data_IF_099761299735
#
_entry.id   IF_099761299735
#
_cell.length_a   1.000
_cell.length_b   1.000
_cell.length_c   1.000
_cell.angle_alpha   90.00
_cell.angle_beta   90.00
_cell.angle_gamma   90.00
#
_symmetry.space_group_name_H-M   'P 1'
#
loop_
_entity.id
_entity.type
_entity.pdbx_description
1 polymer ?
#
# COMPACT_ATOMS: atom_id res chain seq x y z
N UNK A 1 -6.04 -23.41 55.84
CA UNK A 1 -4.45 -23.08 55.41
C UNK A 1 -4.43 -23.42 53.94
N UNK A 2 -4.80 -22.58 52.92
CA UNK A 2 -4.67 -22.82 51.38
C UNK A 2 -3.74 -21.85 51.51
N UNK A 3 -2.63 -21.74 51.44
CA UNK A 3 -1.08 -20.73 51.63
C UNK A 3 -0.85 -20.50 50.24
N UNK A 4 -0.95 -20.22 49.13
CA UNK A 4 -0.15 -19.41 48.56
C UNK A 4 0.45 -20.67 47.46
N UNK A 5 -0.24 -20.80 46.65
CA UNK A 5 0.03 -21.59 45.39
C UNK A 5 0.32 -20.35 44.33
N UNK A 6 1.47 -20.08 44.27
CA UNK A 6 1.92 -19.22 42.67
C UNK A 6 2.51 -20.43 41.38
N UNK A 7 1.68 -20.40 40.96
CA UNK A 7 1.67 -21.09 39.58
C UNK A 7 2.52 -19.73 38.25
N UNK A 8 3.44 -20.06 38.39
CA UNK A 8 4.21 -19.77 36.88
C UNK A 8 4.13 -20.63 35.73
N UNK A 9 3.34 -20.33 34.99
CA UNK A 9 3.16 -20.86 33.37
C UNK A 9 4.74 -20.37 32.32
N UNK A 10 5.03 -20.76 32.41
CA UNK A 10 6.35 -20.95 31.48
C UNK A 10 6.02 -21.96 29.92
N UNK A 11 6.13 -20.85 29.00
CA UNK A 11 5.89 -21.64 27.86
C UNK A 11 6.86 -22.49 27.42
N UNK A 12 7.11 -23.62 27.11
CA UNK A 12 7.73 -24.38 26.76
C UNK A 12 7.94 -25.00 25.30
N UNK A 13 8.15 -24.93 24.12
CA UNK A 13 7.93 -25.30 22.76
C UNK A 13 8.13 -27.11 22.70
N UNK A 14 6.36 -27.55 22.43
CA UNK A 14 6.65 -28.93 22.50
C UNK A 14 5.48 -29.38 21.85
N UNK A 15 4.91 -30.85 21.45
CA UNK A 15 3.55 -31.16 20.97
C UNK A 15 2.20 -31.12 21.93
N UNK A 16 2.53 -31.14 23.18
CA UNK A 16 1.31 -31.00 23.59
C UNK A 16 0.89 -29.29 24.08
N UNK A 17 1.53 -28.41 23.75
CA UNK A 17 1.35 -27.30 23.29
C UNK A 17 0.83 -26.73 22.10
N UNK A 18 0.42 -27.58 20.86
CA UNK A 18 0.06 -27.21 19.44
C UNK A 18 -1.37 -26.10 19.69
N UNK A 19 -1.97 -25.72 21.03
CA UNK A 19 -3.20 -25.07 20.71
C UNK A 19 -2.51 -23.70 21.11
N UNK A 20 -1.55 -23.67 21.86
CA UNK A 20 -0.66 -22.58 22.36
C UNK A 20 0.17 -22.21 21.35
N UNK A 21 1.01 -22.62 20.95
CA UNK A 21 1.89 -22.59 19.30
C UNK A 21 0.74 -21.93 18.30
N UNK A 22 -0.11 -22.57 18.00
CA UNK A 22 -1.40 -21.86 17.02
C UNK A 22 -1.64 -20.77 17.29
N UNK A 23 -2.36 -20.57 18.74
CA UNK A 23 -2.69 -19.24 18.86
C UNK A 23 -1.78 -17.90 18.71
N UNK A 24 0.52 -18.02 19.43
CA UNK A 24 1.27 -17.49 19.15
C UNK A 24 1.71 -16.48 17.89
N UNK A 25 1.42 -18.04 16.84
CA UNK A 25 1.06 -17.84 15.27
C UNK A 25 0.45 -17.10 14.55
N UNK A 26 -0.93 -16.87 15.46
CA UNK A 26 -2.08 -16.01 14.62
C UNK A 26 -1.59 -14.61 14.80
N UNK A 27 -1.18 -14.09 16.68
CA UNK A 27 -0.87 -12.83 16.68
C UNK A 27 0.54 -12.25 15.71
N UNK A 28 1.67 -13.65 15.51
CA UNK A 28 2.25 -13.09 14.63
C UNK A 28 1.86 -12.60 13.11
N UNK A 29 1.08 -13.64 12.75
CA UNK A 29 0.43 -13.50 11.36
C UNK A 29 -0.57 -11.94 11.05
N UNK A 30 -0.95 -11.55 11.70
CA UNK A 30 -1.74 -10.15 12.55
C UNK A 30 -1.03 -9.30 12.56
N UNK A 31 -0.04 -8.97 12.88
CA UNK A 31 1.18 -8.26 12.97
C UNK A 31 1.74 -8.06 11.74
N UNK A 32 1.98 -9.09 11.62
CA UNK A 32 2.67 -9.17 9.43
C UNK A 32 1.46 -8.59 8.40
N UNK A 33 0.23 -8.97 8.69
CA UNK A 33 -0.82 -8.90 7.95
C UNK A 33 -1.22 -6.88 8.48
N UNK A 34 -0.64 -6.53 9.56
CA UNK A 34 -1.11 -4.63 9.51
C UNK A 34 0.40 -3.72 9.01
N UNK A 35 1.81 -4.75 9.55
CA UNK A 35 3.29 -4.68 8.48
C UNK A 35 2.93 -4.43 6.99
N UNK A 36 2.39 -5.17 6.59
CA UNK A 36 2.26 -5.20 4.88
C UNK A 36 1.34 -4.25 4.46
N UNK A 37 -0.20 -4.01 5.35
CA UNK A 37 -0.90 -2.81 5.12
C UNK A 37 -0.35 -1.30 5.14
N UNK A 38 0.56 -1.48 6.03
CA UNK A 38 1.24 -0.26 6.15
C UNK A 38 2.17 0.40 5.21
N UNK A 39 3.20 -0.80 4.92
CA UNK A 39 3.88 -0.87 3.78
C UNK A 39 3.68 -0.57 2.67
N UNK A 40 2.55 -1.50 2.15
CA UNK A 40 1.87 -1.27 0.77
C UNK A 40 1.16 0.27 0.77
N UNK A 41 0.95 0.77 1.84
CA UNK A 41 -0.07 2.29 2.22
C UNK A 41 1.11 2.97 1.70
N UNK A 42 2.46 3.00 2.53
CA UNK A 42 3.50 4.17 2.39
C UNK A 42 3.78 3.93 0.48
N UNK A 43 3.94 2.35 0.01
CA UNK A 43 4.57 2.26 -1.12
C UNK A 43 3.14 3.13 -1.88
N UNK A 44 2.30 2.91 -1.95
CA UNK A 44 0.94 3.67 -2.54
C UNK A 44 1.22 5.08 -2.47
N UNK A 45 1.42 5.70 -1.35
CA UNK A 45 1.51 7.20 -0.95
C UNK A 45 2.81 7.76 -1.71
N UNK A 46 4.59 7.12 -1.58
CA UNK A 46 5.45 7.52 -2.22
C UNK A 46 4.86 7.56 -4.01
N UNK A 47 4.89 6.37 -4.34
CA UNK A 47 4.22 6.19 -5.44
C UNK A 47 3.20 7.54 -6.26
N UNK A 48 2.49 7.86 -5.63
CA UNK A 48 1.67 9.08 -5.62
C UNK A 48 2.10 10.41 -5.72
N UNK A 49 3.18 10.65 -5.02
CA UNK A 49 4.01 11.56 -4.46
C UNK A 49 4.85 11.85 -5.70
N UNK A 50 5.60 10.66 -5.84
CA UNK A 50 6.53 10.99 -7.27
C UNK A 50 5.85 11.03 -9.01
N UNK A 51 4.80 10.61 -9.01
CA UNK A 51 3.58 10.85 -9.86
C UNK A 51 2.89 12.75 -10.23
N UNK A 52 2.57 12.90 -9.20
CA UNK A 52 2.41 14.29 -9.03
C UNK A 52 3.17 15.05 -9.53
N UNK A 53 4.73 14.69 -8.89
CA UNK A 53 6.51 15.30 -9.21
C UNK A 53 6.79 15.53 -10.77
N UNK A 54 5.89 14.18 -11.15
CA UNK A 54 6.14 13.93 -12.90
C UNK A 54 5.34 14.67 -13.97
N UNK A 55 4.10 14.71 -13.77
CA UNK A 55 2.81 14.92 -13.94
C UNK A 55 3.64 16.15 -15.03
N UNK A 56 3.75 17.47 -14.24
CA UNK A 56 4.19 18.84 -14.76
C UNK A 56 5.42 18.87 -15.61
N UNK A 57 6.27 17.64 -15.34
CA UNK A 57 7.45 17.25 -16.40
C UNK A 57 6.89 16.79 -17.86
N UNK A 58 5.65 15.97 -17.66
CA UNK A 58 5.44 15.70 -18.71
C UNK A 58 4.71 16.10 -19.76
N UNK A 59 5.24 16.19 -21.01
CA UNK A 59 3.81 17.50 -21.93
C UNK A 59 2.87 16.31 -22.73
N UNK A 60 2.94 15.35 -22.75
CA UNK A 60 1.49 14.93 -23.13
C UNK A 60 0.79 14.52 -21.69
N UNK A 61 1.23 14.76 -20.54
CA UNK A 61 0.19 15.18 -19.71
C UNK A 61 -0.44 16.21 -19.15
N UNK A 62 0.91 17.24 -19.58
CA UNK A 62 -0.15 18.89 -19.82
C UNK A 62 -0.92 18.52 -20.59
N UNK A 63 -0.99 18.23 -22.08
CA UNK A 63 -1.69 18.29 -23.13
C UNK A 63 -2.93 18.04 -22.85
N UNK A 64 -3.19 16.12 -21.87
CA UNK A 64 -4.48 15.99 -21.91
C UNK A 64 -4.90 17.15 -20.48
N UNK A 65 -4.24 17.53 -19.60
CA UNK A 65 -4.84 18.02 -18.75
C UNK A 65 -5.75 19.57 -19.00
N UNK A 66 -4.92 20.21 -20.33
CA UNK A 66 -5.78 21.54 -21.34
C UNK A 66 -6.78 20.95 -22.12
N UNK A 67 -6.63 19.63 -22.32
CA UNK A 67 -7.93 18.93 -22.77
C UNK A 67 -9.17 18.72 -21.98
N UNK A 68 -9.01 18.38 -20.70
CA UNK A 68 -9.71 18.07 -19.27
C UNK A 68 -10.31 19.84 -18.91
N UNK A 69 -9.46 20.98 -19.15
CA UNK A 69 -10.10 21.84 -18.76
C UNK A 69 -10.96 22.53 -19.70
N UNK A 70 -10.79 21.73 -21.50
CA UNK A 70 -11.52 22.11 -22.32
C UNK A 70 -12.86 21.28 -22.37
N UNK A 71 -13.28 20.63 -21.04
CA UNK A 71 -13.88 19.50 -21.24
C UNK A 71 -14.59 18.84 -22.42
N UNK A 72 -13.22 18.70 -22.91
CA UNK A 72 -13.23 17.41 -23.90
C UNK A 72 -12.72 15.85 -23.90
N UNK A 73 -11.74 16.04 -22.87
CA UNK A 73 -11.55 14.70 -22.05
C UNK A 73 -12.46 14.25 -21.25
N UNK A 74 -13.62 13.52 -22.13
CA UNK A 74 -14.49 12.45 -20.42
C UNK A 74 -13.86 11.14 -20.29
N UNK A 75 -12.80 11.08 -20.87
CA UNK A 75 -12.41 9.81 -19.64
C UNK A 75 -10.97 10.07 -18.96
N UNK A 76 -11.00 11.25 -19.00
CA UNK A 76 -9.99 11.34 -18.11
C UNK A 76 -10.05 12.51 -17.24
N UNK A 77 -10.07 12.93 -15.88
CA UNK A 77 -9.75 13.62 -14.83
C UNK A 77 -8.68 14.37 -13.89
N UNK A 78 -8.45 15.12 -13.64
CA UNK A 78 -7.37 15.67 -12.15
C UNK A 78 -8.38 15.00 -10.94
N UNK A 79 -7.62 14.44 -10.10
CA UNK A 79 -7.63 14.11 -8.99
C UNK A 79 -6.57 14.30 -7.95
N UNK A 80 -7.25 15.20 -7.03
CA UNK A 80 -5.96 15.55 -5.90
C UNK A 80 -4.20 15.83 -6.52
N UNK A 81 -4.38 16.21 -8.06
CA UNK A 81 -3.07 16.77 -8.64
C UNK A 81 -2.46 14.93 -9.71
N UNK A 82 -3.10 14.29 -9.36
CA UNK A 82 -3.12 12.86 -10.08
C UNK A 82 -3.95 12.76 -11.45
N UNK A 83 -3.50 12.56 -12.47
CA UNK A 83 -4.63 12.16 -13.65
C UNK A 83 -4.91 11.05 -13.65
N UNK A 84 -6.37 10.88 -13.33
CA UNK A 84 -6.88 9.33 -13.45
C UNK A 84 -7.74 9.36 -14.56
N UNK A 85 -7.72 7.79 -14.42
CA UNK A 85 -8.38 7.48 -16.05
C UNK A 85 -10.04 6.30 -15.34
N UNK A 86 -10.68 6.32 -16.56
CA UNK A 86 -11.55 5.39 -16.02
C UNK A 86 -11.37 3.80 -15.04
N UNK A 87 -11.99 3.32 -14.00
CA UNK A 87 -11.29 2.24 -13.46
C UNK A 87 -10.95 2.87 -12.20
N UNK A 88 -10.24 3.85 -11.81
CA UNK A 88 -9.66 4.25 -10.73
C UNK A 88 -8.18 4.15 -10.85
N UNK A 89 -7.61 4.38 -12.38
CA UNK A 89 -6.44 4.16 -12.35
C UNK A 89 -5.78 5.44 -13.11
N UNK A 90 -4.91 5.20 -12.43
CA UNK A 90 -3.72 6.53 -12.48
C UNK A 90 -2.85 6.29 -14.03
N UNK A 91 -2.96 7.51 -14.53
CA UNK A 91 -2.44 7.85 -15.76
C UNK A 91 -1.09 7.76 -15.79
N UNK A 92 -0.09 6.63 -16.26
CA UNK A 92 1.08 7.02 -16.60
C UNK A 92 1.83 7.70 -17.70
N UNK A 93 2.66 8.21 -17.49
CA UNK A 93 3.32 9.21 -18.84
C UNK A 93 4.26 8.12 -19.41
N UNK A 94 3.86 7.89 -21.08
CA UNK A 94 4.54 6.99 -21.50
C UNK A 94 6.33 6.55 -21.53
N UNK A 95 7.28 8.06 -21.14
CA UNK A 95 8.39 8.01 -20.75
C UNK A 95 8.36 8.09 -19.42
N UNK A 96 7.86 7.83 -18.37
CA UNK A 96 7.81 7.73 -17.09
C UNK A 96 8.55 6.70 -16.59
N UNK A 97 9.96 6.88 -15.69
CA UNK A 97 10.31 5.51 -14.21
C UNK A 97 9.94 5.25 -13.59
N UNK A 98 8.32 5.91 -13.32
CA UNK A 98 7.44 4.69 -12.53
C UNK A 98 7.15 3.44 -13.41
N UNK A 99 6.68 3.65 -13.99
CA UNK A 99 6.69 2.06 -14.73
C UNK A 99 8.16 1.05 -14.31
N UNK A 100 9.38 1.06 -14.53
CA UNK A 100 10.52 0.69 -14.03
C UNK A 100 10.35 0.58 -12.64
N UNK A 101 9.88 1.61 -11.81
CA UNK A 101 9.99 1.67 -10.63
C UNK A 101 8.99 0.51 -9.84
N UNK A 102 7.91 0.72 -10.63
CA UNK A 102 6.90 -0.92 -10.04
C UNK A 102 6.84 -2.20 -10.58
N UNK A 103 8.11 -2.31 -11.26
CA UNK A 103 8.34 -3.89 -12.25
C UNK A 103 9.66 -4.35 -11.29
N UNK A 104 10.52 -3.01 -10.86
CA UNK A 104 11.77 -3.30 -9.69
C UNK A 104 11.64 -3.93 -8.79
N UNK A 105 10.28 -4.57 -7.73
CA UNK A 105 10.10 -4.90 -6.79
C UNK A 105 10.85 -6.46 -6.64
#
# INVERSE_FOLDING_TARGET
MLSEFHFVLEYRAGSSNHVADALSRRVDLASLGSVAAISSSAVSTSIRDRARELLPKDSAAQGLVHLIEQGKARQFWLDDGLLMTKGNRLYESKGGDLRKSLISE
#
